data_IF_100053322729
#
_entry.id   IF_100053322729
#
_cell.length_a   1.000
_cell.length_b   1.000
_cell.length_c   1.000
_cell.angle_alpha   90.00
_cell.angle_beta   90.00
_cell.angle_gamma   90.00
#
_symmetry.space_group_name_H-M   'P 1'
#
loop_
_entity.id
_entity.type
_entity.pdbx_description
1 polymer ?
#
# COMPACT_ATOMS: atom_id res chain seq x y z
N UNK A 1 -22.33 -12.09 -16.89
CA UNK A 1 -21.70 -10.90 -17.16
C UNK A 1 -19.57 -11.06 -16.80
N UNK A 2 -19.08 -10.60 -17.58
CA UNK A 2 -18.00 -10.75 -16.96
C UNK A 2 -17.48 -9.92 -16.23
N UNK A 3 -17.18 -10.46 -15.18
CA UNK A 3 -16.54 -9.57 -14.00
C UNK A 3 -15.04 -8.91 -14.14
N UNK A 4 -14.86 -7.53 -14.48
CA UNK A 4 -14.28 -6.01 -14.31
C UNK A 4 -13.11 -6.81 -14.15
N UNK A 5 -12.20 -7.07 -14.75
CA UNK A 5 -10.63 -7.62 -14.48
C UNK A 5 -9.85 -6.77 -13.33
N UNK A 6 -10.57 -5.47 -13.22
CA UNK A 6 -9.82 -3.71 -12.87
C UNK A 6 -10.62 -3.11 -12.19
N UNK A 7 -11.92 -3.88 -11.54
CA UNK A 7 -12.46 -2.86 -10.43
C UNK A 7 -11.47 -2.28 -9.45
N UNK A 8 -10.51 -2.86 -9.31
CA UNK A 8 -9.40 -2.21 -8.12
C UNK A 8 -9.38 -0.96 -8.39
N UNK A 9 -8.50 -1.30 -9.70
CA UNK A 9 -7.24 0.12 -10.65
C UNK A 9 -7.83 1.47 -9.77
N UNK A 10 -8.85 1.56 -10.32
CA UNK A 10 -9.38 3.43 -10.30
C UNK A 10 -9.55 3.94 -8.70
N UNK A 11 -10.10 3.11 -7.53
CA UNK A 11 -10.09 3.58 -6.37
C UNK A 11 -8.27 3.33 -5.67
N UNK A 12 -7.90 2.51 -6.50
CA UNK A 12 -6.25 2.32 -6.37
C UNK A 12 -5.53 3.37 -6.28
N UNK A 13 -5.47 3.97 -7.93
CA UNK A 13 -5.16 4.91 -8.26
C UNK A 13 -5.55 6.04 -7.64
N UNK A 14 -6.87 6.84 -7.39
CA UNK A 14 -7.18 7.84 -6.72
C UNK A 14 -6.50 7.84 -4.90
N UNK A 15 -6.75 6.75 -4.47
CA UNK A 15 -6.21 6.38 -3.04
C UNK A 15 -4.51 6.43 -2.84
N UNK A 16 -3.57 6.34 -3.70
CA UNK A 16 -2.49 7.00 -4.35
C UNK A 16 -2.36 7.89 -4.31
N UNK A 17 -3.10 8.97 -5.04
CA UNK A 17 -2.92 10.02 -5.53
C UNK A 17 -3.20 11.01 -4.29
N UNK A 18 -4.33 10.43 -3.46
CA UNK A 18 -4.36 11.01 -1.96
C UNK A 18 -3.09 10.92 -1.18
N UNK A 19 -2.64 9.84 -1.20
CA UNK A 19 -1.57 9.84 -0.21
C UNK A 19 -0.57 10.60 -0.69
N UNK A 20 0.17 10.98 -2.02
CA UNK A 20 0.92 11.22 -2.44
C UNK A 20 0.86 13.23 -1.96
N UNK A 21 -0.98 13.69 -2.53
CA UNK A 21 -0.79 15.11 -2.19
C UNK A 21 -0.93 15.10 -0.26
N UNK A 22 -1.60 14.29 0.63
CA UNK A 22 -1.36 14.06 1.93
C UNK A 22 0.22 14.55 2.44
N UNK A 23 1.12 13.32 1.37
CA UNK A 23 2.24 13.20 2.18
C UNK A 23 3.16 14.83 1.86
N UNK A 24 3.04 15.54 0.06
CA UNK A 24 3.46 16.44 0.08
C UNK A 24 2.72 17.44 0.98
N UNK A 25 1.58 17.56 1.35
CA UNK A 25 1.54 18.94 2.22
C UNK A 25 2.16 18.35 3.66
N UNK A 26 1.74 17.64 4.07
CA UNK A 26 2.78 17.42 5.51
C UNK A 26 3.97 17.55 5.33
N UNK A 27 5.00 17.27 4.67
CA UNK A 27 6.17 17.93 4.22
C UNK A 27 6.20 19.18 3.96
N UNK A 28 5.44 19.68 3.49
CA UNK A 28 5.57 21.20 3.36
C UNK A 28 5.02 22.17 4.58
N UNK A 29 4.26 21.25 5.69
CA UNK A 29 3.65 22.12 6.74
C UNK A 29 5.02 21.71 7.78
N UNK A 30 5.84 20.67 7.84
CA UNK A 30 7.23 20.83 8.48
C UNK A 30 8.06 21.51 7.85
N UNK A 31 8.13 21.99 6.75
CA UNK A 31 9.13 22.81 6.22
C UNK A 31 10.20 21.87 5.61
N UNK A 32 9.83 20.50 5.36
CA UNK A 32 10.74 19.53 5.10
C UNK A 32 10.55 19.66 3.27
N UNK A 33 11.69 19.48 2.17
CA UNK A 33 11.39 19.34 1.17
C UNK A 33 11.10 17.88 0.89
N UNK A 34 10.69 17.98 -0.43
CA UNK A 34 10.20 16.02 -1.26
C UNK A 34 11.19 15.96 -1.85
N UNK A 35 12.00 14.54 -1.33
CA UNK A 35 13.03 14.44 -2.09
C UNK A 35 12.84 13.45 -2.88
N UNK A 36 13.39 12.62 -3.26
CA UNK A 36 13.18 11.34 -4.11
C UNK A 36 13.09 9.90 -3.18
N UNK A 37 13.56 10.06 -2.21
CA UNK A 37 13.17 9.16 -0.96
C UNK A 37 11.90 8.86 -0.81
N UNK A 38 11.51 9.78 -0.91
CA UNK A 38 10.04 10.38 -0.87
C UNK A 38 8.91 9.36 -1.39
N UNK A 39 9.46 9.99 -3.36
CA UNK A 39 8.77 9.33 -4.28
C UNK A 39 9.12 7.87 -4.54
N UNK A 40 10.42 7.57 -3.67
CA UNK A 40 10.96 6.12 -3.89
C UNK A 40 9.69 5.50 -2.61
N UNK A 41 9.26 5.58 -1.81
CA UNK A 41 8.27 5.12 -1.37
C UNK A 41 6.62 5.38 -1.55
N UNK A 42 6.36 6.05 -2.41
CA UNK A 42 5.00 6.48 -2.77
C UNK A 42 4.99 5.59 -4.18
N UNK A 43 6.39 4.94 -5.11
CA UNK A 43 6.43 4.13 -6.21
C UNK A 43 6.59 2.73 -5.26
N UNK A 44 7.64 2.35 -4.32
CA UNK A 44 7.05 1.20 -3.73
C UNK A 44 6.21 0.77 -3.28
N UNK A 45 5.07 1.73 -2.42
CA UNK A 45 3.51 1.36 -2.41
C UNK A 45 2.74 1.11 -3.09
N UNK A 46 2.31 1.96 -4.48
CA UNK A 46 2.02 1.88 -5.27
C UNK A 46 2.12 0.57 -5.94
N UNK A 47 3.68 0.10 -6.57
CA UNK A 47 3.89 -0.95 -7.04
C UNK A 47 3.44 -2.24 -6.84
N UNK A 48 4.30 -2.39 -5.34
CA UNK A 48 3.67 -3.18 -4.20
C UNK A 48 2.33 -3.39 -4.17
N UNK A 49 1.75 -2.92 -3.61
CA UNK A 49 0.36 -2.73 -3.77
C UNK A 49 -0.60 -3.40 -4.61
N UNK A 50 0.17 -2.57 -5.88
CA UNK A 50 -1.04 -2.99 -7.36
C UNK A 50 -0.70 -4.53 -7.52
N UNK A 51 0.74 -4.83 -7.69
CA UNK A 51 0.66 -6.20 -7.76
C UNK A 51 -0.47 -7.47 -6.79
N UNK A 52 0.14 -7.06 -5.16
CA UNK A 52 -0.26 -7.86 -4.28
C UNK A 52 -2.20 -7.68 -4.44
N UNK A 53 -2.92 -6.66 -4.91
CA UNK A 53 -3.72 -6.46 -5.12
C UNK A 53 -4.54 -7.09 -6.19
N UNK A 54 -3.71 -7.04 -7.42
CA UNK A 54 -3.88 -8.45 -8.35
C UNK A 54 -4.26 -9.47 -8.30
N UNK A 55 -3.00 -9.93 -7.62
CA UNK A 55 -2.62 -11.93 -7.47
C UNK A 55 -3.95 -12.26 -6.58
N UNK A 56 -4.31 -10.77 -5.67
CA UNK A 56 -5.56 -11.10 -4.70
C UNK A 56 -7.20 -11.46 -5.56
N UNK A 57 -7.51 -10.86 -6.60
CA UNK A 57 -8.65 -10.61 -7.51
C UNK A 57 -8.34 -12.15 -8.55
N UNK A 58 -7.52 -12.60 -8.53
CA UNK A 58 -7.58 -13.82 -9.61
C UNK A 58 -8.00 -15.10 -8.51
N UNK A 59 -7.99 -15.19 -7.37
CA UNK A 59 -8.30 -15.95 -6.27
C UNK A 59 -9.93 -15.38 -5.89
N UNK A 60 -10.35 -14.58 -5.88
CA UNK A 60 -11.69 -14.20 -5.77
C UNK A 60 -12.72 -14.52 -6.71
N UNK A 61 -12.13 -14.97 -8.41
CA UNK A 61 -12.65 -15.50 -8.97
C UNK A 61 -13.58 -17.33 -8.92
N UNK A 62 -12.19 -17.67 -8.05
CA UNK A 62 -12.57 -18.95 -7.64
C UNK A 62 -12.90 -19.47 -6.35
N UNK A 63 -12.61 -19.44 -4.96
CA UNK A 63 -12.76 -19.79 -3.41
C UNK A 63 -12.24 -18.45 -2.92
N UNK A 64 -13.64 -18.18 -2.47
CA UNK A 64 -13.54 -17.45 -0.87
C UNK A 64 -12.29 -17.67 -0.19
N UNK A 65 -12.11 -19.06 0.13
CA UNK A 65 -11.21 -19.40 1.28
C UNK A 65 -9.60 -19.19 0.90
N UNK A 66 -10.04 -19.78 -0.62
CA UNK A 66 -8.81 -19.16 -1.29
C UNK A 66 -7.77 -17.74 -1.46
N UNK A 67 -9.32 -17.07 -1.67
CA UNK A 67 -9.09 -15.34 -1.53
C UNK A 67 -8.46 -14.67 -0.28
N UNK A 68 -9.27 -15.46 1.32
CA UNK A 68 -8.77 -15.09 2.50
C UNK A 68 -6.81 -15.41 2.86
N UNK A 69 -6.66 -16.76 2.43
CA UNK A 69 -5.39 -17.19 2.18
C UNK A 69 -4.36 -16.18 1.50
N UNK A 70 -4.67 -16.25 0.50
CA UNK A 70 -3.82 -15.05 -0.78
C UNK A 70 -3.68 -13.47 0.15
N UNK A 71 -4.81 -12.77 0.41
CA UNK A 71 -4.64 -11.96 0.79
C UNK A 71 -3.89 -11.63 2.27
N UNK A 72 -3.77 -12.95 3.14
CA UNK A 72 -2.98 -12.99 4.34
C UNK A 72 -1.66 -13.07 4.00
N UNK A 73 -1.35 -13.94 2.77
CA UNK A 73 0.16 -14.41 2.54
C UNK A 73 0.34 -12.72 1.97
N UNK A 74 -0.11 -12.41 1.20
CA UNK A 74 0.19 -10.88 0.93
C UNK A 74 0.41 -9.78 1.64
N UNK A 75 -0.33 -10.14 2.67
CA UNK A 75 -0.23 -9.19 3.93
C UNK A 75 1.14 -9.37 4.62
N UNK A 76 1.45 -10.58 4.75
CA UNK A 76 3.03 -11.06 5.79
C UNK A 76 3.88 -10.67 4.47
N UNK A 77 3.50 -10.68 3.05
CA UNK A 77 4.94 -10.72 2.31
C UNK A 77 4.87 -8.73 2.50
N UNK A 78 4.16 -8.33 2.18
CA UNK A 78 4.04 -6.58 2.30
C UNK A 78 4.88 -6.35 3.56
N UNK A 79 4.70 -6.71 4.57
CA UNK A 79 5.18 -6.71 5.56
C UNK A 79 6.71 -6.87 5.83
N UNK A 80 6.40 -7.81 5.73
CA UNK A 80 8.49 -8.50 5.42
C UNK A 80 8.99 -7.50 4.92
N UNK A 81 8.95 -7.10 3.41
CA UNK A 81 9.15 -5.98 2.16
C UNK A 81 9.55 -4.81 2.80
N UNK A 82 8.46 -4.73 3.45
CA UNK A 82 7.96 -3.13 3.71
C UNK A 82 9.57 -3.26 5.63
N UNK A 83 9.34 -4.19 6.40
CA UNK A 83 10.44 -4.24 7.70
C UNK A 83 11.93 -4.22 6.77
N UNK A 84 12.22 -4.46 5.62
CA UNK A 84 13.37 -5.51 5.17
C UNK A 84 13.89 -3.51 4.34
N UNK A 85 12.89 -3.13 3.96
CA UNK A 85 13.54 -1.96 3.30
C UNK A 85 13.51 -0.58 4.27
N UNK A 86 12.92 -0.58 5.36
CA UNK A 86 12.97 0.25 6.35
C UNK A 86 14.39 -0.10 7.35
N UNK A 87 14.54 -1.45 7.36
CA UNK A 87 16.51 -1.67 8.03
C UNK A 87 16.80 -1.51 6.72
N UNK A 88 16.86 -1.49 5.89
CA UNK A 88 17.97 -0.65 5.00
C UNK A 88 18.41 0.61 4.92
N UNK A 89 16.73 1.11 5.21
CA UNK A 89 16.62 3.03 5.02
C UNK A 89 17.41 3.15 6.39
N UNK A 90 17.22 2.63 7.83
CA UNK A 90 17.55 3.35 9.16
C UNK A 90 19.53 2.92 9.11
N UNK A 91 19.89 1.23 8.58
CA UNK A 91 21.40 1.28 8.38
C UNK A 91 22.13 2.65 7.47
N UNK A 92 21.12 2.40 6.45
CA UNK A 92 22.42 3.39 4.99
C UNK A 92 22.25 5.10 5.41
N UNK A 93 21.07 5.72 5.77
CA UNK A 93 20.84 6.79 5.77
C UNK A 93 21.23 7.11 7.75
N UNK A 94 21.88 8.83 7.49
CA UNK A 94 22.20 9.40 8.30
C UNK A 94 21.17 9.78 9.58
N UNK A 95 21.39 9.11 10.78
CA UNK A 95 20.01 9.24 11.79
C UNK A 95 19.40 10.65 11.86
N UNK A 96 19.89 11.80 11.79
CA UNK A 96 19.06 12.76 11.38
C UNK A 96 18.18 12.65 10.29
N UNK A 97 18.26 11.99 9.08
CA UNK A 97 17.29 11.72 7.87
C UNK A 97 16.47 10.99 8.35
N UNK A 98 16.98 9.73 9.00
CA UNK A 98 15.98 8.63 9.38
C UNK A 98 14.65 8.95 9.58
N UNK A 99 14.12 9.63 10.81
CA UNK A 99 12.93 10.71 11.29
C UNK A 99 12.26 10.60 10.39
N UNK A 100 12.86 11.96 9.41
CA UNK A 100 11.57 12.54 8.52
C UNK A 100 11.56 11.70 7.17
N UNK A 101 12.11 10.72 7.09
CA UNK A 101 11.89 9.61 6.32
C UNK A 101 10.90 8.68 6.70
N UNK A 102 11.62 8.15 7.69
CA UNK A 102 10.69 6.88 8.52
C UNK A 102 9.07 7.05 8.95
N UNK A 103 8.54 8.53 9.63
CA UNK A 103 7.58 8.59 9.64
C UNK A 103 6.78 8.70 8.96
N UNK A 104 6.92 9.67 7.57
CA UNK A 104 6.00 9.22 6.58
C UNK A 104 5.67 7.78 5.94
N UNK A 105 6.89 7.03 5.70
CA UNK A 105 7.04 5.93 5.55
C UNK A 105 6.26 5.08 5.98
N UNK A 106 6.12 4.90 7.45
CA UNK A 106 5.47 4.55 8.51
C UNK A 106 3.73 4.47 8.22
N UNK A 107 3.17 5.86 7.78
CA UNK A 107 2.08 6.61 7.78
C UNK A 107 1.63 5.87 6.33
N UNK A 108 2.63 5.56 5.45
CA UNK A 108 1.87 5.24 3.74
C UNK A 108 1.55 3.90 4.19
N UNK A 109 2.40 3.28 4.75
CA UNK A 109 2.32 1.83 5.17
C UNK A 109 0.78 0.94 6.09
N UNK A 110 0.93 2.42 6.97
CA UNK A 110 -0.48 2.54 7.14
C UNK A 110 -1.60 2.48 6.72
N UNK A 111 -1.83 3.69 6.20
CA UNK A 111 -2.96 4.10 5.53
C UNK A 111 -3.11 3.01 4.05
N UNK A 112 -1.75 2.09 3.19
CA UNK A 112 -2.12 1.22 2.65
C UNK A 112 -2.66 -0.12 3.02
N UNK A 113 -2.32 -0.28 4.37
CA UNK A 113 -2.59 -1.77 5.16
C UNK A 113 -4.04 -1.16 5.28
N UNK A 114 -4.80 0.34 6.07
CA UNK A 114 -6.03 -0.01 6.29
C UNK A 114 -7.06 0.13 5.04
N UNK A 115 -6.72 0.89 3.87
CA UNK A 115 -7.39 0.30 2.50
C UNK A 115 -7.53 -0.70 2.04
N UNK A 116 -5.85 -1.62 2.09
CA UNK A 116 -6.23 -3.02 1.75
C UNK A 116 -7.40 -3.65 3.06
N UNK A 117 -7.37 -3.73 3.78
CA UNK A 117 -8.36 -4.11 4.79
C UNK A 117 -9.66 -4.13 4.56
N UNK A 118 -9.83 -2.80 4.40
CA UNK A 118 -11.24 -2.05 4.40
C UNK A 118 -11.77 -2.68 2.64
N UNK A 119 -11.23 -2.49 1.49
CA UNK A 119 -11.23 -2.99 0.39
C UNK A 119 -12.01 -4.63 0.53
N UNK A 120 -10.96 -4.90 1.24
CA UNK A 120 -11.34 -6.91 1.65
C UNK A 120 -12.76 -7.04 2.55
N UNK A 121 -12.98 -6.17 3.77
CA UNK A 121 -13.78 -6.37 4.30
C UNK A 121 -15.27 -5.98 2.72
N UNK A 122 -15.24 -5.06 2.52
CA UNK A 122 -16.49 -4.18 1.31
C UNK A 122 -16.36 -5.64 0.52
N UNK A 123 -15.50 -6.54 -0.03
CA UNK A 123 -15.62 -7.27 -1.10
C UNK A 123 -15.84 -9.00 -0.41
N UNK A 124 -16.24 -9.15 0.91
CA UNK A 124 -16.58 -9.85 1.75
C UNK A 124 -18.23 -9.74 1.97
N UNK A 125 -18.83 -8.67 2.20
CA UNK A 125 -19.75 -8.15 2.43
C UNK A 125 -21.14 -7.96 0.77
N UNK A 126 -20.15 -8.51 -0.02
CA UNK A 126 -20.96 -8.14 -1.42
C UNK A 126 -22.02 -9.86 -1.45
N UNK A 127 -23.34 -9.74 -1.31
CA UNK A 127 -24.03 -11.18 -1.83
C UNK A 127 -23.58 -11.68 -2.65
N UNK A 128 -23.51 -12.86 -2.94
CA UNK A 128 -23.04 -13.46 -3.91
C UNK A 128 -24.57 -13.60 -4.69
N UNK A 129 -24.19 -13.99 -5.65
CA UNK A 129 -25.19 -13.74 -7.06
C UNK A 129 -25.98 -14.79 -7.05
#
# INVERSE_FOLDING_TARGET
MPQRRWSFVLPFLLFNLFCAGALVALLSLFGIPFGMRHLAALLYFLLLGGALHHWQEAALATDAKVSVQRFMTGMVIKMLLTLFLLLIAVVRMPKSSVISFALPFIGLYLAHLAFSTVRLSALMRRPKP
#
